data_IF_982995587657
#
_entry.id   IF_982995587657
#
_cell.length_a   1.000
_cell.length_b   1.000
_cell.length_c   1.000
_cell.angle_alpha   90.00
_cell.angle_beta   90.00
_cell.angle_gamma   90.00
#
_symmetry.space_group_name_H-M   'P 1'
#
loop_
_entity.id
_entity.type
_entity.pdbx_description
1 polymer ?
#
# COMPACT_ATOMS: atom_id res chain seq x y z
N UNK A 1 29.67 -12.35 -0.82
CA UNK A 1 29.04 -13.68 -0.30
C UNK A 1 28.06 -13.42 0.77
N UNK A 2 26.92 -14.95 0.38
CA UNK A 2 25.43 -14.17 1.05
C UNK A 2 25.52 -15.07 2.49
N UNK A 3 25.06 -14.20 3.39
CA UNK A 3 25.43 -14.29 4.97
C UNK A 3 25.36 -15.85 5.34
N UNK A 4 24.10 -16.14 4.42
CA UNK A 4 23.68 -18.21 5.16
C UNK A 4 24.36 -18.92 3.70
N UNK A 5 25.44 -18.75 3.01
CA UNK A 5 26.32 -19.36 2.37
C UNK A 5 25.66 -19.97 1.36
N UNK A 6 24.66 -19.72 0.71
CA UNK A 6 24.10 -19.62 -0.62
C UNK A 6 24.79 -19.48 -1.59
N UNK A 7 25.34 -21.12 -2.98
CA UNK A 7 24.28 -21.63 -2.88
C UNK A 7 24.48 -22.79 -2.31
N UNK A 8 22.72 -23.42 -1.81
CA UNK A 8 22.83 -24.74 -1.22
C UNK A 8 23.07 -26.19 -1.86
N UNK A 9 23.50 -27.00 -1.37
CA UNK A 9 23.59 -28.46 -1.91
C UNK A 9 22.49 -28.98 -2.17
N UNK A 10 22.49 -29.12 -3.60
CA UNK A 10 20.74 -30.14 -3.86
C UNK A 10 20.37 -31.45 -3.47
N UNK A 11 19.50 -31.90 -3.47
CA UNK A 11 18.82 -32.99 -3.16
C UNK A 11 17.50 -33.10 -3.49
N UNK A 12 17.40 -34.55 -4.29
CA UNK A 12 15.80 -34.69 -4.83
C UNK A 12 14.94 -35.18 -3.31
N UNK A 13 15.79 -35.56 -2.48
CA UNK A 13 14.48 -36.33 -1.69
C UNK A 13 15.31 -35.39 -0.23
N UNK A 14 14.13 -35.52 1.02
CA UNK A 14 14.45 -35.20 2.49
C UNK A 14 15.08 -36.38 2.99
N UNK A 15 16.20 -35.93 3.60
CA UNK A 15 17.40 -37.30 4.06
C UNK A 15 17.56 -36.65 5.92
N UNK A 16 17.47 -37.83 6.25
CA UNK A 16 18.04 -38.05 7.59
C UNK A 16 19.11 -38.97 7.87
N UNK A 17 20.41 -38.69 8.57
CA UNK A 17 21.54 -39.51 8.73
C UNK A 17 21.46 -39.94 10.04
N UNK A 18 22.25 -41.23 10.30
CA UNK A 18 22.56 -41.64 11.27
C UNK A 18 23.68 -40.25 12.41
N UNK A 19 24.31 -40.09 11.59
CA UNK A 19 25.02 -38.97 12.45
C UNK A 19 24.20 -38.11 12.89
N UNK A 20 23.03 -37.87 13.09
CA UNK A 20 21.81 -36.56 12.99
C UNK A 20 22.13 -35.63 12.30
N UNK A 21 22.42 -35.56 11.08
CA UNK A 21 22.44 -34.98 9.89
C UNK A 21 21.13 -35.05 9.33
N UNK A 22 20.51 -33.86 8.64
CA UNK A 22 19.10 -33.89 8.02
C UNK A 22 19.59 -32.60 7.02
N UNK A 23 18.57 -32.97 5.89
CA UNK A 23 18.50 -31.83 4.76
C UNK A 23 17.07 -32.10 4.27
N UNK A 24 16.05 -30.74 3.96
CA UNK A 24 15.38 -31.23 3.19
C UNK A 24 15.58 -31.26 1.59
N UNK A 25 14.54 -31.44 1.24
CA UNK A 25 14.84 -31.40 -0.85
C UNK A 25 14.98 -30.35 -1.03
N UNK A 26 16.16 -29.97 -1.86
CA UNK A 26 16.50 -29.02 -2.88
C UNK A 26 16.80 -29.21 -3.77
N UNK A 27 16.03 -28.78 -4.93
CA UNK A 27 16.19 -28.56 -6.21
C UNK A 27 16.91 -27.35 -6.83
N UNK A 28 16.46 -26.43 -5.86
CA UNK A 28 17.03 -25.07 -6.57
C UNK A 28 18.21 -24.43 -5.54
N UNK A 29 19.35 -24.22 -5.35
CA UNK A 29 20.32 -24.01 -4.71
C UNK A 29 20.18 -22.33 -4.19
N UNK A 30 19.71 -21.27 -5.04
CA UNK A 30 19.70 -19.62 -4.52
C UNK A 30 17.97 -20.02 -3.82
N UNK A 31 17.51 -20.71 -3.48
CA UNK A 31 15.83 -20.99 -2.86
C UNK A 31 15.90 -21.27 -1.67
N UNK A 32 15.38 -20.45 -0.68
CA UNK A 32 14.90 -21.21 0.66
C UNK A 32 14.54 -22.45 0.63
N UNK A 33 14.56 -23.24 1.84
CA UNK A 33 12.84 -24.37 2.61
C UNK A 33 12.15 -23.98 1.83
N UNK A 34 11.03 -24.37 1.46
CA UNK A 34 9.83 -24.50 0.64
C UNK A 34 8.99 -25.35 0.77
N UNK A 35 7.55 -25.40 0.99
CA UNK A 35 6.84 -26.57 0.46
C UNK A 35 5.48 -26.06 -0.53
N UNK A 36 5.02 -26.63 -1.35
CA UNK A 36 4.39 -26.49 -2.48
C UNK A 36 3.15 -26.33 -1.74
N UNK A 37 2.19 -27.09 -0.82
CA UNK A 37 1.24 -26.43 -0.45
C UNK A 37 0.76 -25.34 -0.07
N UNK A 38 2.19 -25.00 0.96
CA UNK A 38 1.66 -24.06 1.57
C UNK A 38 2.28 -22.68 1.29
N UNK A 39 2.98 -22.44 -0.07
CA UNK A 39 3.18 -21.65 -1.15
C UNK A 39 1.83 -21.41 -1.80
N UNK A 40 1.13 -22.43 -2.02
CA UNK A 40 -0.12 -22.51 -2.65
C UNK A 40 -1.21 -21.78 -2.17
N UNK A 41 -0.88 -22.35 -0.44
CA UNK A 41 -2.35 -21.70 0.20
C UNK A 41 -2.18 -20.32 0.48
N UNK A 42 -0.76 -20.18 1.18
CA UNK A 42 -0.53 -18.50 1.36
C UNK A 42 0.05 -17.74 0.53
N UNK A 43 0.46 -18.16 -0.96
CA UNK A 43 0.75 -17.55 -2.32
C UNK A 43 2.16 -16.11 -1.82
N UNK A 44 2.63 -16.83 -0.61
CA UNK A 44 3.96 -15.73 -0.58
C UNK A 44 5.32 -16.86 0.15
N UNK A 45 6.39 -16.00 -0.31
CA UNK A 45 7.31 -16.94 -0.32
C UNK A 45 7.32 -17.31 1.18
N UNK A 46 7.97 -18.78 1.12
CA UNK A 46 8.04 -19.43 2.66
C UNK A 46 9.57 -19.54 3.08
N UNK A 47 9.95 -19.86 4.27
CA UNK A 47 11.25 -19.95 4.51
C UNK A 47 10.80 -21.02 6.21
N UNK A 48 10.79 -22.77 5.67
CA UNK A 48 10.82 -23.74 6.63
C UNK A 48 11.83 -24.23 6.96
N UNK A 49 11.80 -24.08 8.40
CA UNK A 49 13.01 -24.85 8.87
C UNK A 49 12.52 -26.30 9.98
N UNK A 50 12.96 -27.37 10.28
CA UNK A 50 12.68 -28.62 10.85
C UNK A 50 13.76 -27.95 12.51
N UNK A 51 13.02 -27.82 13.32
CA UNK A 51 13.71 -27.97 14.58
C UNK A 51 13.62 -29.11 15.63
N UNK A 52 14.80 -29.47 15.64
CA UNK A 52 14.76 -30.70 16.50
C UNK A 52 15.34 -31.16 17.98
N UNK A 53 15.96 -29.74 17.83
CA UNK A 53 16.01 -29.31 19.31
C UNK A 53 15.27 -28.53 20.52
N UNK A 54 14.68 -29.17 21.22
CA UNK A 54 13.60 -28.65 22.33
C UNK A 54 13.91 -26.96 23.02
N UNK A 55 15.46 -26.63 23.20
CA UNK A 55 16.14 -25.59 23.40
C UNK A 55 15.71 -24.51 22.68
N UNK A 56 16.45 -24.90 21.11
CA UNK A 56 16.47 -23.78 19.88
C UNK A 56 14.90 -23.59 19.89
N UNK A 57 13.67 -24.53 19.59
CA UNK A 57 12.40 -24.57 19.80
C UNK A 57 11.74 -23.59 20.68
N UNK A 58 12.21 -24.16 22.04
CA UNK A 58 11.85 -23.13 23.45
C UNK A 58 12.05 -21.25 23.04
N UNK A 59 13.56 -21.02 22.81
CA UNK A 59 13.70 -19.92 22.33
C UNK A 59 12.80 -19.36 21.26
N UNK A 60 12.76 -19.97 20.19
CA UNK A 60 11.73 -19.07 18.78
C UNK A 60 10.40 -19.17 19.11
N UNK A 61 10.03 -20.02 19.88
CA UNK A 61 8.59 -20.21 20.13
C UNK A 61 8.32 -19.03 21.19
N UNK A 62 9.45 -18.72 22.34
CA UNK A 62 9.22 -17.87 23.07
C UNK A 62 8.94 -16.54 22.96
N UNK A 63 10.31 -15.81 21.83
CA UNK A 63 10.34 -14.70 20.49
C UNK A 63 9.07 -14.64 19.91
N UNK A 64 8.29 -15.96 18.87
CA UNK A 64 7.49 -15.71 18.08
C UNK A 64 5.93 -15.16 18.93
N UNK A 65 5.93 -15.97 20.47
CA UNK A 65 5.14 -15.69 20.94
C UNK A 65 4.73 -14.49 21.81
N UNK A 66 6.03 -13.82 21.88
CA UNK A 66 6.24 -12.47 22.71
C UNK A 66 5.90 -11.51 21.41
N UNK A 67 5.99 -12.09 20.33
CA UNK A 67 5.85 -11.06 19.19
C UNK A 67 4.12 -10.45 18.80
N UNK A 68 3.44 -11.65 18.68
CA UNK A 68 2.22 -12.05 18.25
C UNK A 68 1.56 -11.45 20.16
N UNK A 69 2.17 -12.22 20.93
CA UNK A 69 1.43 -11.42 22.03
C UNK A 69 2.09 -9.83 22.45
N UNK A 70 2.53 -8.94 21.40
CA UNK A 70 2.87 -8.06 21.77
C UNK A 70 1.66 -7.30 21.53
N UNK A 71 1.40 -6.71 22.73
CA UNK A 71 -0.20 -5.86 22.69
C UNK A 71 0.04 -4.53 21.78
N UNK A 72 -1.16 -5.38 20.69
CA UNK A 72 -1.47 -4.21 19.69
C UNK A 72 -1.49 -2.52 20.38
N UNK A 73 -1.36 -1.57 20.38
CA UNK A 73 -1.21 -0.26 20.86
C UNK A 73 -2.80 -0.61 21.28
N UNK A 74 -3.47 0.09 22.39
CA UNK A 74 -4.71 0.57 22.74
C UNK A 74 -5.65 0.90 22.08
N UNK A 75 -6.27 0.51 21.31
CA UNK A 75 -6.72 1.06 20.15
C UNK A 75 -8.50 1.44 20.46
N UNK A 76 -8.64 2.08 21.94
CA UNK A 76 -9.49 2.83 22.64
C UNK A 76 -10.05 3.86 21.75
N UNK A 77 -9.88 4.53 21.04
CA UNK A 77 -9.24 5.99 20.41
C UNK A 77 -10.05 5.59 18.76
N UNK A 78 -10.31 4.34 18.04
CA UNK A 78 -10.55 3.88 17.30
C UNK A 78 -12.06 3.93 16.59
N UNK A 79 -12.59 3.66 17.80
CA UNK A 79 -14.19 3.62 17.66
C UNK A 79 -14.63 5.09 17.50
N UNK A 80 -13.72 5.88 18.91
CA UNK A 80 -14.40 7.46 18.64
C UNK A 80 -14.03 8.03 16.93
N UNK A 81 -12.67 7.42 16.56
CA UNK A 81 -12.48 7.85 15.65
C UNK A 81 -13.40 7.24 14.32
N UNK A 82 -14.19 5.62 14.02
CA UNK A 82 -15.14 5.54 13.14
C UNK A 82 -15.78 6.14 13.65
N UNK A 83 -16.85 6.53 15.46
CA UNK A 83 -17.90 7.19 15.00
C UNK A 83 -17.53 9.04 14.71
N UNK A 84 -16.73 9.59 14.86
CA UNK A 84 -16.61 10.60 13.50
C UNK A 84 -15.88 11.49 12.72
N UNK A 85 -16.37 9.40 11.93
CA UNK A 85 -15.63 9.67 10.56
C UNK A 85 -16.98 9.80 9.63
N UNK A 86 -17.21 10.57 8.67
CA UNK A 86 -18.18 10.41 7.77
C UNK A 86 -18.62 9.28 7.30
N UNK A 87 -17.95 7.96 7.42
CA UNK A 87 -18.32 6.53 7.18
C UNK A 87 -19.66 6.64 7.87
N UNK A 88 -19.95 7.06 9.17
CA UNK A 88 -21.34 7.00 9.75
C UNK A 88 -22.24 8.23 10.22
N UNK A 89 -21.71 9.35 9.97
CA UNK A 89 -22.51 10.18 9.22
C UNK A 89 -23.00 9.74 7.84
N UNK A 90 -24.42 8.96 7.67
CA UNK A 90 -25.02 8.79 6.60
C UNK A 90 -25.82 10.05 6.64
N UNK A 91 -26.05 10.61 5.96
CA UNK A 91 -26.87 11.24 4.79
C UNK A 91 -27.26 10.02 3.90
N UNK A 92 -28.58 9.64 3.66
CA UNK A 92 -29.13 8.85 2.78
C UNK A 92 -29.09 9.24 1.21
N UNK A 93 -27.92 8.77 0.84
CA UNK A 93 -28.30 8.79 -0.59
C UNK A 93 -28.98 7.86 -1.11
N UNK A 94 -29.99 8.31 -2.01
CA UNK A 94 -30.80 7.34 -2.49
C UNK A 94 -29.88 6.66 -3.75
N UNK A 95 -28.99 6.95 -4.25
CA UNK A 95 -28.03 6.28 -4.97
C UNK A 95 -27.24 4.73 -4.39
N UNK A 96 -27.47 4.46 -3.24
CA UNK A 96 -27.04 3.45 -2.62
C UNK A 96 -27.67 2.62 -2.43
N UNK A 97 -28.90 1.30 -3.75
CA UNK A 97 -29.79 0.90 -3.14
C UNK A 97 -29.45 -0.44 -2.86
N UNK A 98 -27.91 -0.57 -3.28
CA UNK A 98 -27.23 -2.05 -2.64
C UNK A 98 -26.75 -1.88 -1.93
N UNK A 99 -27.17 -2.78 -0.41
CA UNK A 99 -26.73 -2.83 0.40
C UNK A 99 -25.17 -3.54 0.96
N UNK A 100 -25.06 -4.36 -0.22
CA UNK A 100 -23.66 -4.77 -0.61
C UNK A 100 -22.83 -3.84 -0.77
N UNK A 101 -22.74 -3.14 -1.70
CA UNK A 101 -21.62 -2.03 -1.92
C UNK A 101 -22.09 -1.34 -1.22
N UNK A 102 -22.94 -0.77 -0.18
CA UNK A 102 -23.20 -0.02 0.59
C UNK A 102 -22.43 -0.15 2.07
N UNK A 103 -22.20 -1.56 2.11
CA UNK A 103 -21.50 -2.14 3.50
C UNK A 103 -19.71 -2.05 2.56
N UNK A 104 -19.73 -2.31 1.57
CA UNK A 104 -18.02 -2.56 1.11
C UNK A 104 -17.94 -0.65 0.97
N UNK A 105 -18.44 -0.16 0.92
CA UNK A 105 -18.23 1.60 0.76
C UNK A 105 -17.84 2.05 2.50
N UNK A 106 -18.47 1.80 3.00
CA UNK A 106 -18.23 1.75 4.90
C UNK A 106 -17.29 1.67 5.20
N UNK A 107 -16.57 0.44 4.32
CA UNK A 107 -15.74 -0.39 5.22
C UNK A 107 -14.83 0.55 4.78
N UNK A 108 -14.62 0.68 3.00
CA UNK A 108 -13.15 1.66 2.87
C UNK A 108 -13.46 2.84 3.52
N UNK A 109 -14.51 3.63 3.84
CA UNK A 109 -14.58 4.71 4.29
C UNK A 109 -14.07 4.85 6.01
N UNK A 110 -13.94 3.68 6.46
CA UNK A 110 -13.68 3.40 8.25
C UNK A 110 -12.26 3.43 7.74
N UNK A 111 -11.42 2.25 6.62
CA UNK A 111 -10.01 2.33 6.90
C UNK A 111 -9.48 3.48 6.37
N UNK A 112 -10.03 4.46 5.40
CA UNK A 112 -9.30 5.92 4.76
C UNK A 112 -8.79 7.05 6.14
N UNK A 113 -10.29 6.76 7.21
CA UNK A 113 -10.47 7.69 8.47
C UNK A 113 -9.23 6.98 9.29
N UNK A 114 -8.90 5.80 9.40
CA UNK A 114 -8.44 5.41 10.36
C UNK A 114 -6.49 5.65 9.88
N UNK A 115 -6.31 4.94 8.92
CA UNK A 115 -5.18 5.61 8.06
C UNK A 115 -4.75 7.04 7.92
N UNK A 116 -5.71 7.70 7.60
CA UNK A 116 -5.22 9.53 7.65
C UNK A 116 -4.87 9.58 9.38
N UNK A 117 -5.28 9.01 10.82
CA UNK A 117 -4.95 9.52 11.91
C UNK A 117 -4.39 8.62 12.70
N UNK A 118 -4.05 7.34 11.95
CA UNK A 118 -3.13 6.68 12.79
C UNK A 118 -1.49 6.48 12.07
N UNK A 119 -1.26 7.39 10.90
CA UNK A 119 -0.12 7.71 10.21
C UNK A 119 -0.03 8.90 9.72
N UNK A 120 0.77 9.73 10.50
CA UNK A 120 1.40 11.23 10.60
C UNK A 120 2.91 10.94 9.98
N UNK A 121 3.07 11.38 9.56
CA UNK A 121 4.54 11.31 8.57
C UNK A 121 5.07 12.33 10.23
N UNK A 122 6.45 11.54 10.03
CA UNK A 122 7.21 12.43 11.33
C UNK A 122 7.40 13.97 11.19
N UNK A 123 7.73 14.01 9.98
CA UNK A 123 8.43 15.16 9.35
C UNK A 123 6.89 16.51 9.62
N UNK A 124 5.62 15.81 9.42
CA UNK A 124 4.48 16.71 9.41
C UNK A 124 4.55 16.94 11.04
N UNK A 125 4.88 15.85 11.70
CA UNK A 125 4.25 15.87 13.51
C UNK A 125 5.56 17.54 13.61
N UNK A 126 6.75 17.10 13.53
CA UNK A 126 7.72 18.63 13.53
C UNK A 126 7.16 19.86 13.28
N UNK A 127 6.82 19.20 11.82
CA UNK A 127 6.36 20.96 11.62
C UNK A 127 4.99 21.41 12.31
N UNK A 128 4.16 20.71 12.25
CA UNK A 128 3.46 21.21 13.46
C UNK A 128 3.97 21.59 14.94
N UNK A 129 4.70 20.75 15.76
CA UNK A 129 5.55 20.87 16.88
C UNK A 129 6.07 22.29 17.09
N UNK A 130 6.77 22.65 15.53
CA UNK A 130 7.84 24.09 15.13
C UNK A 130 7.04 25.23 15.23
N UNK A 131 5.93 24.79 15.09
CA UNK A 131 4.53 26.06 14.48
C UNK A 131 4.86 26.75 12.94
N UNK A 132 5.63 25.37 12.01
CA UNK A 132 5.94 25.48 10.79
C UNK A 132 4.88 25.20 10.23
N UNK A 133 4.30 26.18 9.27
CA UNK A 133 3.01 25.75 8.51
C UNK A 133 3.60 24.49 7.31
N UNK A 134 2.30 23.70 6.57
CA UNK A 134 2.60 22.31 6.17
C UNK A 134 2.88 22.76 4.29
N UNK A 135 3.52 24.05 4.02
CA UNK A 135 4.12 24.19 2.71
C UNK A 135 5.59 24.24 2.68
N UNK A 136 6.14 23.97 2.50
CA UNK A 136 7.59 24.10 1.80
C UNK A 136 7.68 24.28 0.60
N UNK A 137 7.73 25.17 0.16
CA UNK A 137 8.14 25.95 -1.48
C UNK A 137 9.47 26.53 -1.86
N UNK A 138 10.91 26.14 -1.97
CA UNK A 138 12.03 26.99 -2.31
C UNK A 138 11.36 27.67 -3.75
N UNK A 139 10.44 28.03 -4.41
CA UNK A 139 9.96 28.39 -5.59
C UNK A 139 8.66 28.47 -5.56
N UNK A 140 8.63 29.79 -6.10
CA UNK A 140 7.33 30.50 -6.75
C UNK A 140 6.87 29.81 -7.80
N UNK A 141 5.44 29.04 -7.79
CA UNK A 141 5.50 28.23 -9.19
C UNK A 141 4.18 29.26 -9.61
N UNK A 142 4.24 29.74 -10.86
CA UNK A 142 3.38 30.20 -11.40
C UNK A 142 2.58 29.60 -12.06
N UNK A 143 0.98 30.06 -12.46
CA UNK A 143 -0.02 29.38 -13.26
C UNK A 143 0.72 29.31 -14.73
N UNK A 144 1.45 28.59 -15.53
CA UNK A 144 1.32 28.89 -17.08
C UNK A 144 0.14 28.56 -17.90
N UNK A 145 -0.64 29.19 -18.83
CA UNK A 145 -2.06 29.35 -19.17
C UNK A 145 -1.11 28.28 -20.61
N UNK A 146 -1.24 27.57 -20.70
CA UNK A 146 -0.77 26.78 -21.89
C UNK A 146 -0.99 27.13 -23.21
N UNK A 147 -2.87 27.48 -22.94
CA UNK A 147 -3.58 28.08 -24.45
C UNK A 147 -3.27 29.40 -25.14
N UNK A 148 -2.87 30.19 -24.24
CA UNK A 148 -2.26 31.53 -24.40
C UNK A 148 -0.79 31.31 -24.99
N UNK A 149 0.25 30.54 -24.19
CA UNK A 149 1.23 30.30 -24.74
C UNK A 149 1.38 29.95 -25.90
N UNK A 150 0.61 28.59 -26.22
CA UNK A 150 0.23 28.03 -27.84
C UNK A 150 0.09 29.43 -28.85
N UNK A 151 -0.97 30.11 -28.52
CA UNK A 151 -1.54 31.00 -28.97
C UNK A 151 -0.82 32.45 -29.91
N UNK A 152 -0.16 32.37 -28.37
CA UNK A 152 1.25 33.90 -29.16
C UNK A 152 2.21 33.10 -29.98
N UNK A 153 2.76 31.57 -29.54
CA UNK A 153 3.72 31.16 -30.71
C UNK A 153 3.32 30.72 -31.83
N UNK A 154 2.01 30.58 -32.43
CA UNK A 154 1.27 30.44 -33.60
C UNK A 154 1.25 31.75 -34.16
N UNK A 155 1.31 32.76 -33.60
CA UNK A 155 0.87 34.20 -33.88
C UNK A 155 2.21 34.68 -34.71
N UNK A 156 3.52 33.91 -33.73
CA UNK A 156 4.47 35.17 -34.15
C UNK A 156 5.79 34.02 -34.73
N UNK A 157 4.80 32.95 -35.76
CA UNK A 157 5.91 32.03 -36.47
C UNK A 157 4.61 31.37 -37.68
N UNK A 158 4.12 32.20 -38.61
CA UNK A 158 3.61 32.48 -39.62
C UNK A 158 3.66 31.06 -40.55
N UNK A 159 5.03 29.83 -39.76
CA UNK A 159 5.10 28.62 -40.83
C UNK A 159 4.82 27.28 -39.90
N UNK A 160 4.42 27.28 -38.62
CA UNK A 160 4.23 26.54 -37.83
C UNK A 160 2.47 25.91 -38.14
N UNK A 161 2.19 25.59 -38.86
CA UNK A 161 0.66 24.90 -39.41
C UNK A 161 1.11 23.53 -38.54
N UNK A 162 0.25 23.49 -37.30
CA UNK A 162 0.15 21.73 -36.66
C UNK A 162 -1.28 21.67 -37.47
N UNK A 163 -0.84 19.82 -38.46
CA UNK A 163 -2.13 19.43 -38.50
C UNK A 163 -3.31 19.20 -38.03
N UNK A 164 -4.55 19.49 -38.65
CA UNK A 164 -5.68 19.58 -37.82
C UNK A 164 -6.59 18.22 -37.31
N UNK A 165 -5.41 17.95 -36.05
CA UNK A 165 -5.68 16.60 -35.18
C UNK A 165 -5.30 16.66 -33.95
N UNK A 166 -6.88 16.65 -33.26
CA UNK A 166 -6.61 16.77 -31.73
C UNK A 166 -7.25 18.31 -31.04
N UNK A 167 -8.20 19.13 -31.76
CA UNK A 167 -8.68 19.92 -30.82
C UNK A 167 -10.44 19.03 -30.54
N UNK A 168 -10.67 18.43 -29.51
CA UNK A 168 -11.61 18.31 -28.84
C UNK A 168 -11.12 17.60 -27.33
N UNK A 169 -10.38 18.67 -26.57
CA UNK A 169 -10.69 18.62 -25.51
C UNK A 169 -11.68 19.22 -24.83
N UNK A 170 -12.92 18.36 -25.02
CA UNK A 170 -14.61 18.38 -24.51
C UNK A 170 -14.26 19.38 -23.24
N UNK A 171 -15.31 20.45 -23.43
CA UNK A 171 -15.79 21.81 -22.31
C UNK A 171 -17.00 20.74 -22.35
N UNK A 172 -17.32 19.73 -21.58
CA UNK A 172 -19.07 19.78 -20.98
C UNK A 172 -19.02 20.67 -19.66
N UNK A 173 -19.30 21.87 -19.91
CA UNK A 173 -20.05 22.94 -19.23
C UNK A 173 -21.77 23.14 -19.96
N UNK A 174 -22.25 22.09 -18.80
CA UNK A 174 -23.67 22.31 -19.29
C UNK A 174 -24.49 24.00 -18.77
N UNK A 175 -24.64 24.80 -19.75
CA UNK A 175 -25.20 26.11 -19.25
C UNK A 175 -26.92 25.02 -19.43
N UNK A 176 -27.76 25.49 -18.39
CA UNK A 176 -28.95 25.19 -18.14
C UNK A 176 -29.77 26.76 -18.84
N UNK A 177 -30.28 26.62 -19.99
CA UNK A 177 -31.09 27.71 -20.76
C UNK A 177 -32.53 27.95 -19.57
N UNK A 178 -32.48 28.61 -18.66
CA UNK A 178 -33.53 28.76 -18.65
C UNK A 178 -34.62 30.07 -19.64
N UNK A 179 -35.81 29.33 -20.36
CA UNK A 179 -36.53 30.37 -21.21
C UNK A 179 -37.19 29.66 -21.44
N UNK A 180 -38.84 29.26 -20.04
CA UNK A 180 -39.92 30.02 -20.46
C UNK A 180 -40.65 29.36 -18.69
#
# INVERSE_FOLDING_TARGET
RCKRGAPWPLSDVDWVDEARGWGPKWTFGYFNSWQPDISVSVRCNNDIKLLTNGRDTGNITYYETNYVSKKQGRNYNASALFAKSPAFQMKDNAYLQDARKHNQIMLFRCIHAMNSKQEVAAPMVMMLLMGWGFTFSSHRYETIYWSGFVRYLLRSDNGLRLPNRCVNFVHHHGQIDNSQ
#
